data_IF_401745559069
#
_entry.id   IF_401745559069
#
_cell.length_a   1.000
_cell.length_b   1.000
_cell.length_c   1.000
_cell.angle_alpha   90.00
_cell.angle_beta   90.00
_cell.angle_gamma   90.00
#
_symmetry.space_group_name_H-M   'P 1'
#
loop_
_entity.id
_entity.type
_entity.pdbx_description
1 polymer ?
#
# COMPACT_ATOMS: atom_id res chain seq x y z
N UNK A 1 -14.00 -5.80 14.23
CA UNK A 1 -13.54 -4.76 14.55
C UNK A 1 -14.27 -3.68 15.71
N UNK A 2 -14.45 -2.96 16.02
CA UNK A 2 -15.41 -2.47 17.25
C UNK A 2 -17.16 -2.84 16.80
N UNK A 3 -17.54 -3.00 16.01
CA UNK A 3 -18.46 -3.28 15.28
C UNK A 3 -18.74 -4.42 14.62
N UNK A 4 -19.64 -5.33 14.35
CA UNK A 4 -19.81 -6.21 13.11
C UNK A 4 -20.11 -7.77 14.16
N UNK A 5 -20.53 -8.78 13.36
CA UNK A 5 -20.81 -9.87 13.80
C UNK A 5 -19.72 -10.78 14.40
N UNK A 6 -20.01 -11.28 15.93
CA UNK A 6 -18.95 -11.30 16.84
C UNK A 6 -19.54 -12.92 17.57
N UNK A 7 -18.50 -12.94 18.28
CA UNK A 7 -18.42 -13.90 18.97
C UNK A 7 -17.33 -15.00 19.81
N UNK A 8 -17.83 -15.97 20.75
CA UNK A 8 -16.41 -16.89 21.27
C UNK A 8 -15.80 -17.48 20.04
N UNK A 9 -14.35 -17.57 19.94
CA UNK A 9 -13.88 -18.74 19.33
C UNK A 9 -13.30 -19.95 20.29
N UNK A 10 -12.92 -20.91 19.30
CA UNK A 10 -11.80 -21.94 19.95
C UNK A 10 -10.71 -21.93 18.91
N UNK A 11 -9.59 -21.98 19.68
CA UNK A 11 -8.10 -22.06 18.63
C UNK A 11 -7.60 -23.60 19.10
N UNK A 12 -7.13 -23.84 17.98
CA UNK A 12 -6.21 -25.37 18.06
C UNK A 12 -4.89 -25.27 17.86
N UNK A 13 -3.74 -25.77 19.31
CA UNK A 13 -2.99 -25.48 19.00
C UNK A 13 -2.29 -26.95 18.65
N UNK A 14 -0.94 -27.05 18.24
CA UNK A 14 -0.11 -28.52 18.28
C UNK A 14 1.34 -28.11 19.21
N UNK A 15 1.34 -28.99 20.02
CA UNK A 15 2.15 -28.90 20.77
C UNK A 15 3.74 -29.67 19.92
N UNK A 16 4.65 -28.85 19.58
CA UNK A 16 6.06 -28.84 18.96
C UNK A 16 7.08 -29.23 19.81
N UNK A 17 6.87 -29.30 21.36
CA UNK A 17 7.98 -30.67 21.68
C UNK A 17 8.90 -29.77 22.64
N UNK A 18 8.95 -30.25 24.24
CA UNK A 18 9.78 -29.26 25.18
C UNK A 18 10.99 -28.84 24.53
N UNK A 19 11.73 -28.99 23.17
CA UNK A 19 12.75 -28.18 23.21
C UNK A 19 12.70 -27.13 22.28
N UNK A 20 11.35 -26.42 22.25
CA UNK A 20 11.02 -25.43 21.70
C UNK A 20 10.35 -24.49 23.35
N UNK A 21 10.75 -23.01 23.53
CA UNK A 21 10.46 -22.28 24.79
C UNK A 21 9.45 -22.33 24.22
N UNK A 22 8.19 -22.72 25.58
CA UNK A 22 6.33 -21.50 25.55
C UNK A 22 5.91 -22.67 26.64
N UNK A 23 5.15 -22.27 27.00
CA UNK A 23 3.94 -22.93 28.01
C UNK A 23 2.33 -22.58 27.28
N UNK A 24 1.44 -23.45 28.03
CA UNK A 24 0.66 -23.72 26.73
C UNK A 24 -0.22 -22.64 26.72
N UNK A 25 -1.32 -22.14 26.28
CA UNK A 25 -2.30 -21.72 25.88
C UNK A 25 -3.54 -20.98 26.67
N UNK A 26 -3.01 -19.59 27.18
CA UNK A 26 -3.77 -19.10 28.86
C UNK A 26 -2.44 -19.19 29.76
N UNK A 27 -1.70 -19.90 29.45
CA UNK A 27 -0.47 -19.76 30.82
C UNK A 27 0.29 -18.40 30.69
N UNK A 28 1.41 -17.98 31.93
CA UNK A 28 1.89 -16.74 32.17
C UNK A 28 2.94 -16.88 31.13
N UNK A 29 3.31 -18.17 30.06
CA UNK A 29 4.45 -18.54 29.60
C UNK A 29 3.72 -18.62 27.87
N UNK A 30 2.90 -18.50 27.64
CA UNK A 30 2.03 -18.56 26.61
C UNK A 30 2.30 -17.88 24.80
N UNK A 31 3.55 -17.02 25.24
CA UNK A 31 3.78 -16.36 24.39
C UNK A 31 5.55 -16.95 23.52
N UNK A 32 5.30 -18.08 24.19
CA UNK A 32 6.40 -18.76 23.51
C UNK A 32 6.15 -20.20 22.29
N UNK A 33 6.97 -20.17 21.07
CA UNK A 33 6.64 -21.35 19.80
C UNK A 33 6.46 -22.46 20.21
N UNK A 34 6.08 -22.99 21.03
CA UNK A 34 6.11 -24.32 21.58
C UNK A 34 4.43 -25.03 21.31
N UNK A 35 3.99 -24.11 21.59
CA UNK A 35 2.46 -24.77 21.10
C UNK A 35 2.10 -23.65 19.74
N UNK A 36 1.93 -24.24 18.39
CA UNK A 36 2.07 -23.89 17.63
C UNK A 36 0.20 -23.64 17.29
N UNK A 37 -0.64 -22.14 17.18
CA UNK A 37 -1.75 -21.86 16.65
C UNK A 37 -1.89 -22.58 15.30
N UNK A 38 -2.46 -23.27 14.65
CA UNK A 38 -2.84 -23.73 13.10
C UNK A 38 -4.06 -23.62 12.79
N UNK A 39 -5.20 -23.78 13.84
CA UNK A 39 -6.91 -23.70 13.12
C UNK A 39 -7.53 -22.80 14.69
N UNK A 40 -8.22 -21.86 14.23
CA UNK A 40 -9.01 -20.76 14.83
C UNK A 40 -10.65 -21.78 14.41
N UNK A 41 -11.61 -21.27 15.13
CA UNK A 41 -13.05 -21.63 14.57
C UNK A 41 -13.55 -20.09 15.51
N UNK A 42 -14.24 -19.80 14.83
CA UNK A 42 -15.03 -18.73 15.44
C UNK A 42 -16.46 -18.51 15.05
N UNK A 43 -17.19 -18.72 16.50
CA UNK A 43 -18.64 -19.31 16.68
C UNK A 43 -19.65 -17.75 16.40
N UNK A 44 -19.83 -17.34 15.27
CA UNK A 44 -20.45 -15.61 15.01
C UNK A 44 -21.78 -15.74 15.31
N UNK A 45 -21.98 -15.72 17.11
CA UNK A 45 -23.92 -15.86 17.45
C UNK A 45 -24.40 -14.55 17.92
N UNK A 46 -23.49 -13.46 17.90
CA UNK A 46 -24.14 -11.99 18.20
C UNK A 46 -23.27 -10.81 16.95
N UNK A 47 -23.90 -9.93 17.28
CA UNK A 47 -23.74 -8.78 16.19
C UNK A 47 -23.88 -7.80 17.74
N UNK A 48 -22.20 -7.36 17.25
CA UNK A 48 -21.79 -5.75 17.93
C UNK A 48 -21.93 -4.75 17.59
N UNK A 49 -23.30 -4.12 17.80
CA UNK A 49 -23.61 -2.80 17.45
C UNK A 49 -22.93 -1.67 17.99
N UNK A 50 -22.70 -1.56 19.20
CA UNK A 50 -21.81 -0.27 19.79
C UNK A 50 -21.16 -1.16 20.76
N UNK A 51 -19.93 -0.63 21.63
CA UNK A 51 -18.99 -1.36 22.12
C UNK A 51 -19.67 -1.86 23.77
N UNK A 52 -20.60 -1.26 24.06
CA UNK A 52 -21.53 -1.96 24.89
C UNK A 52 -22.63 -2.84 24.72
N UNK A 53 -23.22 -2.53 23.34
CA UNK A 53 -24.72 -2.95 23.29
C UNK A 53 -24.02 -4.04 21.95
N UNK A 54 -24.25 -5.40 22.43
CA UNK A 54 -24.26 -6.57 21.82
C UNK A 54 -25.74 -7.47 22.20
N UNK A 55 -26.47 -7.89 20.45
CA UNK A 55 -27.74 -8.50 20.45
C UNK A 55 -27.20 -9.93 19.82
N UNK A 56 -28.49 -10.77 19.89
CA UNK A 56 -28.32 -11.90 19.07
C UNK A 56 -28.68 -11.98 17.37
N UNK A 57 -27.87 -12.60 16.62
CA UNK A 57 -27.82 -12.83 15.74
C UNK A 57 -28.88 -13.65 15.25
N UNK A 58 -29.63 -13.03 14.02
CA UNK A 58 -31.07 -14.01 14.02
C UNK A 58 -30.66 -15.71 13.12
N UNK A 59 -29.46 -15.44 12.57
CA UNK A 59 -28.77 -16.71 11.57
C UNK A 59 -27.87 -16.30 12.13
N UNK A 60 -27.11 -17.33 12.98
CA UNK A 60 -25.47 -17.10 13.75
C UNK A 60 -24.89 -18.54 12.84
N UNK A 61 -23.30 -17.99 12.40
CA UNK A 61 -22.69 -18.64 11.32
C UNK A 61 -21.06 -18.98 12.33
N UNK A 62 -20.46 -19.91 11.57
CA UNK A 62 -19.16 -20.54 11.80
C UNK A 62 -18.57 -19.99 10.78
N UNK A 63 -17.29 -19.32 11.25
CA UNK A 63 -16.32 -18.92 10.15
C UNK A 63 -14.67 -19.94 10.79
N UNK A 64 -14.24 -20.54 10.05
CA UNK A 64 -12.88 -21.17 10.43
C UNK A 64 -11.60 -20.60 9.47
N UNK A 65 -10.56 -20.47 9.98
CA UNK A 65 -9.43 -20.28 9.80
C UNK A 65 -8.53 -21.22 10.24
N UNK A 66 -7.85 -22.17 8.93
CA UNK A 66 -6.27 -23.13 9.11
C UNK A 66 -5.72 -22.50 8.29
N UNK A 67 -4.37 -22.28 8.92
CA UNK A 67 -3.39 -21.35 8.47
C UNK A 67 -2.41 -22.89 7.24
N UNK A 68 -2.80 -22.79 6.12
CA UNK A 68 -2.65 -23.83 5.12
C UNK A 68 -0.58 -24.25 5.47
N UNK A 69 0.26 -23.10 5.45
CA UNK A 69 1.66 -22.91 5.64
C UNK A 69 2.02 -23.38 6.69
N UNK A 70 1.34 -23.38 7.80
CA UNK A 70 1.48 -23.67 9.49
C UNK A 70 1.04 -24.85 8.88
N UNK A 71 0.11 -25.46 9.04
CA UNK A 71 -0.36 -27.09 8.44
C UNK A 71 0.80 -28.05 7.73
N UNK A 72 1.23 -26.72 6.71
CA UNK A 72 2.05 -27.89 5.65
C UNK A 72 3.65 -28.00 6.64
N UNK A 73 3.88 -27.18 7.57
CA UNK A 73 5.06 -27.09 8.41
C UNK A 73 5.05 -28.27 9.53
N UNK A 74 3.82 -28.28 9.95
CA UNK A 74 3.18 -29.74 11.13
C UNK A 74 3.54 -30.85 10.00
N UNK A 75 2.68 -30.99 9.01
CA UNK A 75 3.10 -32.11 8.48
C UNK A 75 4.31 -32.93 7.91
N UNK A 76 5.07 -32.02 7.47
CA UNK A 76 6.28 -31.68 6.76
C UNK A 76 7.58 -32.14 8.15
N UNK A 77 6.97 -31.44 9.08
CA UNK A 77 8.14 -31.81 10.20
C UNK A 77 9.32 -30.90 10.17
N UNK A 78 8.73 -29.77 9.94
CA UNK A 78 9.79 -28.77 9.99
C UNK A 78 9.46 -27.76 11.13
N UNK A 79 10.27 -27.04 11.44
CA UNK A 79 10.21 -25.44 12.51
C UNK A 79 9.40 -24.66 11.68
N UNK A 80 9.90 -23.90 10.51
CA UNK A 80 9.30 -23.26 10.26
C UNK A 80 8.83 -22.55 8.74
N UNK A 81 7.63 -22.37 8.61
CA UNK A 81 7.06 -22.26 7.39
C UNK A 81 8.02 -22.01 6.60
N UNK A 82 9.06 -21.52 6.27
CA UNK A 82 10.02 -21.35 5.33
C UNK A 82 10.98 -22.06 5.01
N UNK A 83 10.80 -23.49 5.70
CA UNK A 83 11.37 -24.40 5.77
C UNK A 83 10.68 -25.61 4.65
N UNK A 84 9.44 -25.24 4.29
CA UNK A 84 8.43 -26.07 3.64
C UNK A 84 8.82 -26.28 2.14
N UNK A 85 8.57 -27.49 1.52
CA UNK A 85 8.94 -27.48 -0.09
C UNK A 85 8.63 -26.37 -0.54
N UNK A 86 7.16 -25.85 -0.55
CA UNK A 86 7.06 -24.36 -1.43
C UNK A 86 8.25 -23.41 -1.09
N UNK A 87 8.85 -23.10 0.01
CA UNK A 87 9.34 -21.83 0.57
C UNK A 87 10.88 -22.02 0.22
N UNK A 88 11.21 -22.96 0.37
CA UNK A 88 12.56 -23.80 0.01
C UNK A 88 13.14 -23.41 -1.14
N UNK A 89 11.91 -23.95 -2.19
CA UNK A 89 12.01 -23.74 -3.54
C UNK A 89 12.34 -22.30 -4.46
N UNK A 90 11.59 -21.54 -3.76
CA UNK A 90 12.01 -20.26 -3.73
C UNK A 90 12.74 -19.60 -3.20
N UNK A 91 13.10 -19.64 -1.93
CA UNK A 91 14.44 -19.38 -1.65
C UNK A 91 15.77 -19.91 -2.11
N UNK A 92 15.52 -21.03 -2.61
CA UNK A 92 16.91 -21.92 -3.41
C UNK A 92 16.66 -21.13 -4.94
N UNK A 93 15.54 -20.82 -5.57
CA UNK A 93 15.98 -19.65 -6.68
C UNK A 93 15.95 -18.54 -6.37
N UNK A 94 15.76 -17.95 -5.45
CA UNK A 94 16.73 -16.69 -4.74
C UNK A 94 18.26 -17.05 -4.90
N UNK A 95 18.93 -17.92 -4.08
CA UNK A 95 19.95 -17.74 -3.90
C UNK A 95 20.69 -18.43 -5.04
N UNK A 96 20.05 -18.91 -6.01
CA UNK A 96 20.77 -19.06 -7.03
C UNK A 96 20.85 -18.13 -8.07
N UNK A 97 20.10 -17.14 -7.90
CA UNK A 97 20.06 -16.09 -8.76
C UNK A 97 20.64 -14.60 -7.88
N UNK A 98 21.16 -14.44 -6.60
CA UNK A 98 21.94 -13.83 -6.18
C UNK A 98 23.66 -14.59 -6.41
N UNK A 99 23.83 -15.63 -6.37
CA UNK A 99 25.03 -16.55 -6.20
C UNK A 99 25.33 -16.84 -4.94
N UNK A 100 24.78 -16.82 -3.30
CA UNK A 100 25.13 -17.71 -2.55
C UNK A 100 23.83 -17.74 -1.89
N UNK A 101 23.89 -18.71 -0.71
CA UNK A 101 22.61 -19.13 0.18
C UNK A 101 22.86 -18.51 1.27
N UNK A 102 21.86 -18.71 1.62
CA UNK A 102 21.10 -18.33 3.20
C UNK A 102 22.65 -18.49 4.56
N UNK A 103 22.91 -17.85 4.89
CA UNK A 103 23.16 -17.97 6.51
C UNK A 103 22.95 -17.26 7.54
N UNK A 104 22.95 -17.57 8.75
CA UNK A 104 22.57 -16.91 9.95
C UNK A 104 22.18 -15.20 9.73
N UNK A 105 22.96 -14.46 9.11
CA UNK A 105 22.56 -13.08 8.85
C UNK A 105 21.64 -12.60 7.70
N UNK A 106 21.80 -13.45 6.98
CA UNK A 106 21.18 -13.41 5.21
C UNK A 106 19.80 -14.14 5.40
N UNK A 107 19.35 -15.05 6.29
CA UNK A 107 18.13 -16.30 5.88
C UNK A 107 17.01 -15.11 5.81
N UNK A 108 16.84 -14.24 7.50
CA UNK A 108 16.10 -13.11 7.07
C UNK A 108 15.59 -12.62 5.71
N UNK A 109 16.69 -12.11 5.09
CA UNK A 109 16.34 -11.23 3.86
C UNK A 109 15.73 -12.29 2.45
N UNK A 110 16.39 -13.43 2.66
CA UNK A 110 15.87 -14.62 1.70
C UNK A 110 14.16 -15.10 1.86
N UNK A 111 14.02 -15.02 2.96
CA UNK A 111 12.48 -15.55 3.95
C UNK A 111 11.58 -14.08 2.90
N UNK A 112 11.88 -12.53 3.14
CA UNK A 112 11.13 -11.62 3.03
C UNK A 112 11.09 -11.97 1.26
N UNK A 113 11.82 -11.88 0.92
CA UNK A 113 11.99 -12.03 -0.38
C UNK A 113 10.85 -12.82 -1.23
N UNK A 114 10.88 -13.93 -0.97
CA UNK A 114 10.37 -15.65 -1.38
C UNK A 114 8.93 -15.17 -0.48
N UNK A 115 8.63 -14.31 0.77
CA UNK A 115 7.36 -14.38 1.12
C UNK A 115 6.49 -12.56 0.06
N UNK A 116 7.91 -12.21 -0.03
CA UNK A 116 7.12 -10.70 -0.95
C UNK A 116 7.04 -10.90 -2.51
N UNK A 117 7.53 -12.17 -2.99
CA UNK A 117 7.19 -12.61 -4.30
C UNK A 117 6.27 -12.95 -4.16
N UNK A 118 5.79 -13.77 -3.54
CA UNK A 118 4.36 -14.69 -3.54
C UNK A 118 3.43 -13.49 -3.42
N UNK A 119 3.28 -12.85 -2.26
CA UNK A 119 2.30 -11.46 -2.23
C UNK A 119 2.24 -10.11 -2.89
N UNK A 120 3.03 -10.08 -3.69
CA UNK A 120 3.61 -9.30 -4.91
C UNK A 120 2.48 -9.49 -6.49
N UNK A 121 3.42 -11.02 -5.93
CA UNK A 121 2.36 -11.68 -7.71
C UNK A 121 1.13 -12.07 -7.84
N UNK A 122 0.24 -12.73 -6.47
CA UNK A 122 -0.53 -12.38 -6.34
C UNK A 122 -1.38 -11.35 -6.59
N UNK A 123 -1.39 -10.29 -5.81
CA UNK A 123 -2.09 -8.81 -5.78
C UNK A 123 -1.78 -8.29 -7.43
N UNK A 124 -0.99 -8.68 -8.19
CA UNK A 124 -0.44 -8.54 -9.48
C UNK A 124 -1.97 -9.41 -10.24
N UNK A 125 -1.23 -10.29 -10.13
CA UNK A 125 -2.63 -11.75 -10.79
C UNK A 125 -3.99 -11.01 -10.81
N UNK A 126 -4.59 -10.79 -9.71
CA UNK A 126 -6.04 -9.86 -9.22
C UNK A 126 -6.13 -8.46 -10.14
N UNK A 127 -4.93 -8.10 -10.78
CA UNK A 127 -4.99 -6.80 -11.56
C UNK A 127 -4.99 -5.46 -10.87
N UNK A 128 -4.46 -6.01 -9.39
CA UNK A 128 -3.74 -4.27 -8.65
C UNK A 128 -2.46 -4.25 -9.07
N UNK A 129 -1.93 -2.78 -9.64
CA UNK A 129 -1.27 -2.12 -9.88
C UNK A 129 -0.62 -1.06 -9.18
N UNK A 130 0.92 -1.31 -8.99
CA UNK A 130 1.55 -0.34 -8.26
C UNK A 130 1.12 1.06 -8.30
N UNK A 131 0.80 1.93 -7.55
CA UNK A 131 0.04 2.95 -7.29
C UNK A 131 0.75 4.07 -6.01
N UNK A 132 0.25 5.35 -6.04
CA UNK A 132 0.46 5.96 -4.60
C UNK A 132 -0.38 5.82 -3.41
N UNK A 133 -1.88 5.35 -4.04
CA UNK A 133 -2.52 5.32 -3.00
C UNK A 133 -3.58 3.35 -2.77
N UNK A 134 -4.42 3.47 -1.78
CA UNK A 134 -5.03 2.30 -1.83
C UNK A 134 -4.04 0.86 -1.80
N UNK A 135 -4.77 -0.08 -2.52
CA UNK A 135 -4.13 -1.47 -2.60
C UNK A 135 -2.76 -1.10 -3.34
N UNK A 136 -2.53 -0.21 -4.45
CA UNK A 136 -1.33 0.15 -5.38
C UNK A 136 -0.48 0.31 -4.53
N UNK A 137 -0.62 1.36 -3.60
CA UNK A 137 0.38 1.67 -2.78
C UNK A 137 1.12 0.68 -1.68
N UNK A 138 0.02 -0.25 -1.08
CA UNK A 138 0.21 -1.20 -0.56
C UNK A 138 1.24 -2.32 -1.23
N UNK A 139 0.98 -2.57 -2.55
CA UNK A 139 1.25 -3.86 -3.43
C UNK A 139 2.78 -2.63 -3.09
N UNK A 140 3.13 -1.48 -4.02
CA UNK A 140 4.65 -1.09 -3.96
C UNK A 140 5.15 -1.09 -2.89
N UNK A 141 4.80 -1.01 -1.85
CA UNK A 141 5.33 -1.04 -0.62
C UNK A 141 6.45 -2.91 -0.56
N UNK A 142 5.06 -3.57 -0.36
CA UNK A 142 5.75 -5.02 -0.33
C UNK A 142 6.70 -5.26 -1.42
N UNK A 143 6.79 -5.02 -2.70
CA UNK A 143 7.81 -4.90 -3.62
C UNK A 143 9.05 -4.43 -3.47
N UNK A 144 8.98 -2.87 -2.53
CA UNK A 144 10.04 -2.27 -2.59
C UNK A 144 11.21 -2.80 -1.00
N UNK A 145 10.14 -3.66 -0.12
CA UNK A 145 10.96 -3.99 0.84
C UNK A 145 11.48 -5.18 0.11
N UNK A 146 10.82 -5.96 -0.64
CA UNK A 146 11.42 -7.02 -0.88
C UNK A 146 12.82 -7.05 -1.82
N UNK A 147 12.79 -5.82 -2.68
CA UNK A 147 13.80 -4.91 -3.66
C UNK A 147 15.20 -4.58 -2.43
N UNK A 148 14.61 -4.08 -1.13
CA UNK A 148 15.69 -3.74 -0.45
C UNK A 148 16.52 -4.91 0.19
N UNK A 149 15.78 -5.71 0.35
CA UNK A 149 16.39 -7.26 0.63
C UNK A 149 17.21 -8.02 -0.15
N UNK A 150 17.02 -7.55 -1.78
CA UNK A 150 17.89 -8.06 -2.60
C UNK A 150 19.16 -7.61 -2.75
N UNK A 151 19.02 -6.12 -3.05
CA UNK A 151 19.97 -5.68 -2.69
C UNK A 151 21.13 -5.60 -1.54
N UNK A 152 20.93 -5.90 0.02
CA UNK A 152 21.08 -6.15 0.74
C UNK A 152 22.44 -7.54 0.46
N UNK A 153 21.39 -8.24 0.19
CA UNK A 153 22.35 -9.46 -0.45
C UNK A 153 23.52 -9.66 -1.75
N UNK A 154 23.58 -7.85 -2.28
CA UNK A 154 24.43 -8.06 -3.34
C UNK A 154 23.58 -8.25 -4.62
N UNK A 155 22.20 -8.09 -4.94
CA UNK A 155 21.67 -7.90 -6.07
C UNK A 155 22.33 -6.71 -6.80
N UNK A 156 23.28 -7.15 -8.35
CA UNK A 156 23.33 -6.31 -8.69
C UNK A 156 22.75 -5.79 -9.92
N UNK A 157 20.84 -6.56 -10.45
CA UNK A 157 20.84 -6.60 -11.40
C UNK A 157 19.34 -7.03 -10.68
N UNK A 158 18.10 -5.93 -11.59
CA UNK A 158 17.16 -6.36 -11.40
C UNK A 158 16.47 -7.91 -11.13
N UNK A 159 16.23 -8.19 -9.47
CA UNK A 159 16.19 -10.05 -9.00
C UNK A 159 14.63 -10.64 -9.04
N UNK A 160 13.90 -9.77 -8.62
CA UNK A 160 12.64 -10.10 -8.39
C UNK A 160 11.76 -10.67 -9.39
N UNK A 161 11.67 -10.48 -10.65
CA UNK A 161 11.25 -11.01 -11.83
C UNK A 161 11.69 -12.00 -11.94
N UNK A 162 13.12 -12.23 -11.73
CA UNK A 162 13.32 -13.57 -12.46
C UNK A 162 12.79 -14.77 -11.55
N UNK A 163 12.56 -14.25 -10.22
CA UNK A 163 11.87 -15.38 -9.38
C UNK A 163 10.12 -15.97 -9.67
N UNK A 164 10.05 -15.10 -10.64
CA UNK A 164 8.67 -15.40 -11.15
C UNK A 164 8.46 -16.36 -12.02
N UNK A 165 8.96 -17.24 -12.71
CA UNK A 165 8.88 -18.49 -12.92
C UNK A 165 9.03 -20.00 -12.36
N UNK A 166 9.85 -19.23 -11.08
CA UNK A 166 9.75 -20.24 -9.48
C UNK A 166 8.64 -20.28 -9.11
N UNK A 167 8.37 -19.18 -9.02
CA UNK A 167 7.16 -19.12 -8.29
C UNK A 167 5.53 -19.83 -9.08
N UNK A 168 5.11 -19.72 -10.21
CA UNK A 168 4.54 -20.26 -11.23
C UNK A 168 4.95 -21.76 -11.18
N UNK A 169 5.98 -22.52 -11.09
CA UNK A 169 5.84 -23.84 -11.36
C UNK A 169 5.52 -24.43 -9.84
N UNK A 170 6.06 -23.75 -8.74
CA UNK A 170 5.25 -24.24 -7.47
C UNK A 170 4.00 -23.74 -6.73
N UNK A 171 3.38 -23.02 -7.34
CA UNK A 171 1.87 -22.14 -6.88
C UNK A 171 0.54 -22.51 -8.48
N UNK A 172 1.20 -22.51 -9.81
CA UNK A 172 0.42 -22.00 -10.93
C UNK A 172 -0.62 -22.97 -10.92
N UNK A 173 -0.30 -24.28 -10.70
CA UNK A 173 -1.27 -25.44 -10.43
C UNK A 173 -2.12 -25.28 -10.06
N UNK A 174 -2.02 -24.92 -9.16
CA UNK A 174 -3.55 -24.77 -7.45
C UNK A 174 -3.95 -23.63 -7.46
N UNK A 175 -3.25 -22.51 -8.55
CA UNK A 175 -3.13 -21.02 -8.71
C UNK A 175 -3.44 -20.85 -10.32
N UNK A 176 -4.39 -20.93 -11.12
CA UNK A 176 -4.49 -20.78 -12.40
C UNK A 176 -4.29 -19.41 -12.83
N UNK A 177 -5.02 -18.45 -12.32
CA UNK A 177 -4.38 -16.93 -12.57
C UNK A 177 -2.69 -16.65 -12.18
N UNK A 178 -1.91 -17.32 -11.32
CA UNK A 178 -0.41 -16.82 -11.75
C UNK A 178 0.03 -17.38 -13.02
N UNK A 179 -0.44 -18.16 -13.58
CA UNK A 179 -0.07 -18.76 -14.91
C UNK A 179 -0.38 -17.95 -15.99
N UNK A 180 -1.74 -17.63 -16.23
CA UNK A 180 -2.68 -16.39 -16.92
C UNK A 180 -1.66 -14.99 -16.76
N UNK A 181 -1.25 -14.80 -15.50
CA UNK A 181 -0.91 -13.02 -14.71
C UNK A 181 0.40 -13.19 -14.84
N UNK A 182 1.77 -14.68 -15.65
CA UNK A 182 3.05 -14.35 -15.41
C UNK A 182 3.86 -13.52 -16.05
N UNK A 183 3.11 -13.17 -17.68
CA UNK A 183 3.80 -11.69 -18.04
C UNK A 183 3.58 -10.94 -17.61
N UNK A 184 2.46 -10.43 -16.67
CA UNK A 184 2.32 -8.91 -16.46
C UNK A 184 2.93 -8.74 -15.17
N UNK A 185 2.97 -9.93 -14.26
CA UNK A 185 3.49 -10.01 -13.08
C UNK A 185 5.37 -9.42 -13.19
N UNK A 186 6.08 -10.26 -14.79
CA UNK A 186 7.09 -10.07 -14.83
C UNK A 186 7.32 -8.91 -14.80
N UNK A 187 6.35 -8.19 -16.12
CA UNK A 187 6.83 -6.86 -16.86
C UNK A 187 6.74 -5.69 -15.65
N UNK A 188 5.84 -5.99 -14.57
CA UNK A 188 5.23 -5.00 -13.25
C UNK A 188 6.71 -5.56 -12.19
N UNK A 189 7.21 -6.62 -11.94
CA UNK A 189 8.24 -6.61 -11.02
C UNK A 189 9.51 -5.61 -11.68
N UNK A 190 9.82 -6.11 -12.90
CA UNK A 190 11.21 -5.43 -13.80
C UNK A 190 10.90 -4.04 -13.69
N UNK A 191 9.61 -3.81 -14.09
CA UNK A 191 10.11 -1.98 -14.73
C UNK A 191 10.28 -1.24 -12.95
N UNK A 192 9.01 -1.76 -12.29
CA UNK A 192 9.51 -1.40 -10.82
C UNK A 192 10.64 -1.46 -10.41
N UNK A 193 11.05 -2.36 -10.35
CA UNK A 193 12.55 -2.86 -9.63
C UNK A 193 13.54 -2.04 -10.40
N UNK A 194 13.57 -1.78 -11.95
CA UNK A 194 14.76 -0.92 -12.85
C UNK A 194 14.37 0.60 -12.35
N UNK A 195 13.28 1.32 -12.30
CA UNK A 195 12.81 2.56 -11.75
C UNK A 195 13.79 2.81 -10.40
N UNK A 196 13.07 1.96 -9.45
CA UNK A 196 13.33 2.17 -8.07
C UNK A 196 15.01 1.68 -7.35
N UNK A 197 15.14 1.20 -8.10
CA UNK A 197 16.81 0.90 -7.85
C UNK A 197 17.89 1.91 -7.83
N UNK A 198 18.04 3.22 -8.76
CA UNK A 198 18.63 3.85 -8.68
C UNK A 198 18.08 4.82 -7.31
N UNK A 199 17.12 5.22 -6.59
CA UNK A 199 16.40 5.56 -5.62
C UNK A 199 17.00 4.93 -3.91
N UNK A 200 16.85 3.27 -4.52
CA UNK A 200 17.13 2.79 -3.37
C UNK A 200 18.49 2.69 -3.00
N UNK A 201 19.49 2.34 -3.89
CA UNK A 201 21.15 2.53 -3.49
C UNK A 201 21.59 3.74 -2.95
N UNK A 202 21.03 5.33 -3.38
CA UNK A 202 21.44 6.36 -3.33
C UNK A 202 20.65 6.43 -1.66
N UNK A 203 19.78 6.43 -1.11
CA UNK A 203 19.05 6.28 -0.36
C UNK A 203 19.45 5.48 0.79
N UNK A 204 19.56 4.10 0.72
CA UNK A 204 20.71 3.71 1.27
C UNK A 204 21.63 3.87 2.42
N UNK A 205 22.88 4.68 1.23
CA UNK A 205 24.45 5.24 1.27
C UNK A 205 23.70 6.51 1.86
N UNK A 206 22.71 7.14 1.52
CA UNK A 206 22.45 8.81 2.52
C UNK A 206 21.84 8.26 4.49
N UNK A 207 20.79 7.59 4.19
CA UNK A 207 20.48 6.95 5.54
C UNK A 207 21.51 6.04 6.40
N UNK A 208 22.84 5.45 6.01
CA UNK A 208 23.69 5.02 6.03
C UNK A 208 24.45 6.14 7.31
N UNK A 209 24.38 7.26 6.39
CA UNK A 209 26.03 8.52 6.89
C UNK A 209 25.01 9.12 8.23
N UNK A 210 23.26 9.58 7.54
CA UNK A 210 22.57 10.24 8.36
C UNK A 210 22.68 9.35 10.25
N UNK A 211 22.80 7.94 9.69
CA UNK A 211 22.55 7.07 11.22
C UNK A 211 23.82 6.30 11.41
N UNK A 212 25.08 6.97 10.92
CA UNK A 212 26.39 6.33 11.63
C UNK A 212 26.50 6.74 13.03
N UNK A 213 26.27 7.42 13.47
CA UNK A 213 26.28 7.93 15.16
C UNK A 213 25.16 7.12 15.97
N UNK A 214 24.28 6.73 15.62
CA UNK A 214 23.08 6.42 16.18
C UNK A 214 22.98 4.94 16.02
N UNK A 215 22.24 4.45 17.75
CA UNK A 215 22.68 2.97 18.25
C UNK A 215 21.05 2.86 18.78
N UNK A 216 21.02 1.38 19.20
CA UNK A 216 19.90 0.83 19.55
C UNK A 216 19.01 1.56 20.54
N UNK A 217 17.76 1.96 20.29
CA UNK A 217 16.84 2.71 21.03
C UNK A 217 16.93 4.61 20.54
N UNK A 218 18.11 4.85 20.07
CA UNK A 218 17.53 5.98 19.17
C UNK A 218 16.68 6.42 18.17
N UNK A 219 16.57 7.53 17.75
CA UNK A 219 15.61 8.14 17.20
C UNK A 219 16.51 9.23 15.63
N UNK A 220 16.12 8.76 14.57
CA UNK A 220 16.33 9.07 13.34
C UNK A 220 15.55 10.45 13.97
N UNK A 221 16.10 11.54 13.50
CA UNK A 221 15.21 12.89 13.14
C UNK A 221 14.26 12.79 12.26
N UNK A 222 12.90 14.07 12.27
CA UNK A 222 11.80 13.88 11.40
C UNK A 222 12.37 14.51 10.35
N UNK A 223 13.08 15.88 10.51
CA UNK A 223 13.28 16.41 9.37
C UNK A 223 14.44 15.74 8.28
N UNK A 224 15.54 15.10 8.60
CA UNK A 224 16.36 14.03 7.83
C UNK A 224 15.86 12.86 7.50
N UNK A 225 14.69 12.36 7.88
CA UNK A 225 13.42 11.37 7.40
C UNK A 225 13.04 11.76 6.45
N UNK A 226 12.44 12.57 6.08
CA UNK A 226 11.60 14.12 5.66
C UNK A 226 12.29 14.38 4.21
N UNK A 227 13.60 14.81 4.38
CA UNK A 227 14.81 14.99 2.78
C UNK A 227 15.04 13.55 2.35
N UNK A 228 14.91 12.70 3.05
CA UNK A 228 15.27 11.05 2.24
C UNK A 228 14.22 11.26 1.72
N UNK A 229 13.03 11.23 2.05
CA UNK A 229 11.69 11.29 1.51
C UNK A 229 11.41 12.05 0.14
N UNK A 230 11.36 13.64 0.54
CA UNK A 230 11.21 14.57 -0.39
C UNK A 230 12.25 14.64 -1.53
N UNK A 231 13.61 14.81 -1.23
CA UNK A 231 14.51 15.44 -2.00
C UNK A 231 14.77 13.50 -2.71
N UNK A 232 15.13 12.89 -2.16
CA UNK A 232 15.60 11.61 -2.57
C UNK A 232 15.01 10.61 -3.14
N UNK A 233 13.49 10.88 -2.82
CA UNK A 233 12.09 10.41 -3.21
C UNK A 233 12.08 8.53 -2.23
N UNK A 234 13.23 8.69 -1.34
CA UNK A 234 13.80 7.31 -0.71
C UNK A 234 12.37 6.94 0.42
N UNK A 235 11.87 5.93 0.36
CA UNK A 235 10.91 6.37 1.36
C UNK A 235 10.66 6.15 2.64
N UNK A 236 9.59 6.66 3.48
CA UNK A 236 9.68 6.55 4.88
C UNK A 236 9.15 5.20 5.45
N UNK A 237 8.53 4.22 4.31
CA UNK A 237 8.50 3.06 5.31
C UNK A 237 9.87 2.08 4.92
N UNK A 238 10.71 1.92 4.19
CA UNK A 238 12.05 2.18 3.78
C UNK A 238 12.98 2.12 4.72
N UNK A 239 12.70 3.36 5.49
CA UNK A 239 13.81 3.84 6.06
C UNK A 239 13.87 3.86 7.46
N UNK A 240 12.28 3.62 8.00
CA UNK A 240 11.57 2.94 9.05
C UNK A 240 12.27 1.09 9.05
N UNK A 241 12.21 0.28 8.08
CA UNK A 241 12.04 -0.94 7.73
C UNK A 241 13.60 -0.87 7.76
N UNK A 242 14.54 0.16 7.73
CA UNK A 242 16.06 -0.21 7.23
C UNK A 242 16.29 0.04 8.88
N UNK A 243 15.97 1.06 9.21
CA UNK A 243 16.68 1.11 10.88
C UNK A 243 15.72 0.30 12.15
N UNK A 244 14.90 -0.29 11.80
CA UNK A 244 14.09 -1.44 12.59
C UNK A 244 15.20 -2.68 12.96
N UNK A 245 15.96 -3.06 12.12
CA UNK A 245 17.15 -4.05 11.98
C UNK A 245 18.30 -3.63 13.63
N UNK A 246 18.11 -2.36 13.16
CA UNK A 246 19.74 -1.87 14.26
C UNK A 246 18.62 -1.41 15.31
N UNK A 247 17.19 -1.42 15.81
CA UNK A 247 16.24 -0.91 17.21
C UNK A 247 16.35 0.31 16.95
N UNK A 248 16.92 1.38 15.75
CA UNK A 248 16.35 2.84 16.03
C UNK A 248 15.08 2.88 15.35
N UNK A 249 14.55 3.75 16.26
CA UNK A 249 13.11 4.81 15.43
C UNK A 249 13.17 5.68 14.90
N UNK A 250 11.83 6.40 14.03
CA UNK A 250 11.93 7.23 13.75
C UNK A 250 10.92 8.45 13.94
N UNK A 251 11.48 10.01 13.95
CA UNK A 251 10.58 10.48 14.81
C UNK A 251 9.72 11.09 13.57
N UNK A 252 8.46 10.15 13.76
CA UNK A 252 7.27 10.47 12.59
C UNK A 252 6.35 12.21 13.23
N UNK A 253 6.19 12.38 14.50
CA UNK A 253 6.05 14.05 14.74
C UNK A 253 6.71 15.24 13.96
N UNK A 254 8.04 15.13 14.10
CA UNK A 254 9.16 15.46 13.51
C UNK A 254 8.83 15.50 11.75
N UNK A 255 9.14 14.41 11.43
CA UNK A 255 8.41 14.02 9.77
C UNK A 255 7.52 14.50 9.22
N UNK A 256 6.37 14.57 10.19
CA UNK A 256 4.73 15.10 9.96
C UNK A 256 4.94 16.27 9.74
N UNK A 257 5.38 17.30 10.99
CA UNK A 257 5.85 18.86 10.97
C UNK A 257 6.13 19.52 10.20
N UNK A 258 7.66 18.84 9.74
CA UNK A 258 8.74 19.01 8.50
C UNK A 258 7.63 18.91 7.21
N UNK A 259 6.82 18.00 6.49
CA UNK A 259 5.71 17.75 5.73
C UNK A 259 5.01 18.65 5.87
N UNK A 260 4.38 19.29 6.59
CA UNK A 260 3.22 19.80 7.03
C UNK A 260 4.15 21.73 6.25
N UNK A 261 4.92 21.88 7.19
CA UNK A 261 5.75 23.14 6.82
C UNK A 261 6.12 23.39 5.32
N UNK A 262 6.75 22.16 4.70
CA UNK A 262 6.72 22.32 3.13
C UNK A 262 5.75 22.49 2.00
N UNK A 263 4.59 21.82 3.04
CA UNK A 263 3.46 22.17 2.03
C UNK A 263 2.98 23.40 2.50
N UNK A 264 3.29 24.32 3.64
CA UNK A 264 2.83 25.64 3.59
C UNK A 264 3.39 26.44 3.02
N UNK A 265 4.93 26.02 2.89
CA UNK A 265 6.33 26.98 2.42
C UNK A 265 5.74 26.99 0.85
N UNK A 266 5.46 25.36 -0.03
CA UNK A 266 5.06 25.35 -1.14
C UNK A 266 3.69 26.12 -1.08
N UNK A 267 2.87 26.60 -0.36
CA UNK A 267 1.58 27.86 -0.90
C UNK A 267 1.56 28.98 -0.61
N UNK A 268 2.82 29.31 0.22
CA UNK A 268 3.12 31.01 0.23
C UNK A 268 4.09 31.38 -0.98
N UNK A 269 4.87 30.44 -1.75
CA UNK A 269 5.66 30.51 -2.66
C UNK A 269 5.16 30.88 -4.17
N UNK A 270 4.13 29.96 -3.56
CA UNK A 270 3.09 30.48 -5.09
C UNK A 270 2.52 31.36 -5.55
N UNK A 271 2.45 32.05 -4.70
CA UNK A 271 1.85 33.86 -4.34
C UNK A 271 2.33 35.01 -5.73
N UNK A 272 3.04 34.76 -6.15
CA UNK A 272 3.93 34.91 -6.91
C UNK A 272 4.42 35.13 -8.41
N UNK A 273 3.37 35.15 -8.94
CA UNK A 273 3.55 35.66 -10.52
C UNK A 273 1.69 35.69 -10.67
N UNK A 274 1.71 36.84 -11.58
CA UNK A 274 0.16 37.75 -11.74
C UNK A 274 -1.35 36.76 -12.41
N UNK A 275 -0.82 35.66 -13.16
CA UNK A 275 -1.36 34.61 -13.74
C UNK A 275 -2.31 33.72 -12.53
N UNK A 276 -1.28 33.26 -11.63
CA UNK A 276 -1.78 32.27 -10.11
C UNK A 276 -2.73 32.56 -9.62
N UNK A 277 -3.22 33.82 -9.07
CA UNK A 277 -4.72 33.80 -8.42
C UNK A 277 -5.14 32.88 -8.93
N UNK A 278 -5.44 32.66 -9.93
CA UNK A 278 -6.36 31.69 -10.62
C UNK A 278 -6.55 30.21 -10.14
N UNK A 279 -5.01 29.86 -9.67
CA UNK A 279 -4.87 28.74 -9.85
C UNK A 279 -5.48 28.03 -8.01
N UNK A 280 -4.84 29.17 -7.25
CA UNK A 280 -4.91 29.15 -5.43
C UNK A 280 -6.64 28.65 -5.39
N UNK A 281 -7.46 29.21 -6.03
CA UNK A 281 -9.01 28.92 -5.79
C UNK A 281 -9.09 27.67 -6.04
N UNK A 282 -8.51 27.17 -6.91
CA UNK A 282 -8.72 25.60 -7.79
C UNK A 282 -8.05 24.78 -6.88
N UNK A 283 -7.08 24.69 -6.01
CA UNK A 283 -6.66 23.75 -4.97
C UNK A 283 -7.12 23.77 -3.50
N UNK A 284 -7.69 25.18 -3.26
CA UNK A 284 -8.77 25.10 -2.06
C UNK A 284 -10.16 24.31 -2.37
N UNK A 285 -10.64 24.63 -3.91
CA UNK A 285 -11.80 23.93 -4.00
C UNK A 285 -11.67 22.22 -4.57
N UNK A 286 -10.75 22.41 -4.84
CA UNK A 286 -9.84 20.88 -5.08
C UNK A 286 -9.84 19.97 -3.81
N UNK A 287 -9.44 20.46 -2.38
CA UNK A 287 -9.70 20.18 -1.38
C UNK A 287 -11.05 19.92 -0.42
N UNK A 288 -11.95 20.52 -1.05
CA UNK A 288 -13.24 20.74 -0.32
C UNK A 288 -14.16 20.00 -1.36
N UNK A 289 -13.84 20.07 -2.59
CA UNK A 289 -15.06 19.23 -3.55
C UNK A 289 -14.33 17.94 -3.50
N UNK A 290 -13.20 17.57 -3.71
CA UNK A 290 -12.99 15.99 -4.02
C UNK A 290 -12.50 16.50 -5.76
N UNK A 291 -11.81 15.02 -6.00
CA UNK A 291 -12.21 14.97 -7.74
C UNK A 291 -13.03 14.57 -8.21
N UNK A 292 -13.52 15.45 -9.33
CA UNK A 292 -14.45 14.63 -10.61
C UNK A 292 -14.34 13.84 -11.34
N UNK A 293 -15.42 12.79 -11.55
CA UNK A 293 -15.31 11.79 -11.95
C UNK A 293 -15.44 11.94 -13.47
N UNK A 294 -14.62 11.42 -14.36
CA UNK A 294 -14.66 11.73 -15.63
C UNK A 294 -15.45 10.61 -16.60
N UNK A 295 -16.95 10.81 -17.18
CA UNK A 295 -17.39 9.60 -17.73
C UNK A 295 -17.64 9.97 -19.19
N UNK A 296 -16.93 10.84 -19.74
CA UNK A 296 -17.04 11.13 -21.41
C UNK A 296 -16.31 9.69 -22.29
N UNK A 297 -15.88 9.15 -21.87
CA UNK A 297 -15.31 7.71 -22.37
C UNK A 297 -16.46 6.72 -22.42
N UNK A 298 -17.95 6.88 -21.45
CA UNK A 298 -18.73 6.34 -21.68
C UNK A 298 -20.27 6.85 -22.01
N UNK A 299 -20.46 7.91 -21.64
CA UNK A 299 -21.81 8.13 -22.11
C UNK A 299 -21.17 10.26 -22.52
N UNK A 300 -22.09 10.98 -23.36
CA UNK A 300 -22.66 11.95 -23.75
C UNK A 300 -23.54 12.66 -22.64
N UNK A 301 -23.91 11.97 -21.33
CA UNK A 301 -25.27 12.57 -20.69
C UNK A 301 -25.04 12.21 -19.13
N UNK A 302 -24.61 13.37 -18.07
CA UNK A 302 -24.67 12.65 -16.84
C UNK A 302 -25.54 13.41 -16.09
N UNK A 303 -25.96 13.03 -14.58
CA UNK A 303 -26.43 14.47 -13.59
C UNK A 303 -25.10 14.01 -13.23
N UNK A 304 -25.01 15.04 -11.86
CA UNK A 304 -23.88 15.16 -10.88
C UNK A 304 -24.59 16.84 -10.25
N UNK A 305 -23.53 16.69 -9.12
CA UNK A 305 -24.03 17.95 -8.33
C UNK A 305 -23.26 18.96 -8.58
N UNK A 306 -23.37 20.41 -8.50
CA UNK A 306 -22.50 21.37 -7.88
C UNK A 306 -21.90 21.52 -6.78
N UNK A 307 -20.63 21.49 -6.97
CA UNK A 307 -19.86 21.36 -6.10
C UNK A 307 -19.42 22.54 -5.50
N UNK A 308 -19.19 23.67 -6.25
CA UNK A 308 -18.77 24.61 -6.10
C UNK A 308 -18.92 26.18 -7.45
N UNK A 309 -19.28 27.12 -7.66
CA UNK A 309 -18.88 28.36 -8.25
C UNK A 309 -17.90 28.98 -8.11
N UNK A 310 -17.27 29.85 -8.95
CA UNK A 310 -16.32 30.43 -9.38
C UNK A 310 -16.08 31.64 -10.39
N UNK A 311 -16.55 32.49 -9.58
CA UNK A 311 -16.16 33.84 -10.62
C UNK A 311 -14.93 35.04 -10.05
N UNK A 312 -14.52 35.73 -11.27
CA UNK A 312 -13.74 36.30 -11.19
C UNK A 312 -12.12 36.11 -9.96
N UNK A 313 -11.91 35.27 -10.11
CA UNK A 313 -10.94 33.81 -9.11
C UNK A 313 -11.91 33.79 -7.43
N UNK A 314 -12.86 33.97 -7.05
CA UNK A 314 -13.25 33.73 -6.17
C UNK A 314 -14.49 32.77 -6.19
N UNK A 315 -14.66 32.36 -4.86
CA UNK A 315 -16.03 31.27 -4.58
C UNK A 315 -16.91 31.85 -4.09
N UNK A 316 -18.24 31.71 -5.29
CA UNK A 316 -19.35 32.48 -4.65
C UNK A 316 -20.41 31.37 -4.11
N UNK A 317 -21.28 31.87 -3.87
CA UNK A 317 -22.55 31.06 -3.29
C UNK A 317 -23.72 31.13 -4.19
N UNK A 318 -23.40 31.85 -5.06
CA UNK A 318 -24.79 31.87 -6.45
C UNK A 318 -24.42 32.75 -7.19
N UNK A 319 -24.60 32.48 -8.76
CA UNK A 319 -24.60 32.97 -9.85
C UNK A 319 -26.05 33.62 -10.54
N UNK A 320 -25.79 34.60 -10.73
CA UNK A 320 -27.03 35.05 -11.80
C UNK A 320 -27.29 35.21 -13.23
N UNK A 321 -28.20 35.20 -13.93
CA UNK A 321 -28.56 35.56 -15.33
C UNK A 321 -27.56 36.63 -15.87
N UNK A 322 -26.77 35.84 -16.60
CA UNK A 322 -25.43 36.56 -17.88
C UNK A 322 -24.08 36.97 -16.42
N UNK A 323 -23.42 35.84 -15.55
CA UNK A 323 -22.62 35.97 -15.25
C UNK A 323 -21.82 34.93 -15.61
N UNK A 324 -20.98 34.97 -16.38
CA UNK A 324 -19.97 34.05 -16.30
C UNK A 324 -19.24 33.75 -15.35
N UNK A 325 -19.14 31.97 -15.47
CA UNK A 325 -18.72 31.75 -14.06
C UNK A 325 -18.23 29.97 -13.93
N UNK A 326 -17.45 29.75 -13.43
CA UNK A 326 -16.70 28.42 -14.08
C UNK A 326 -17.21 27.49 -12.66
N UNK A 327 -17.30 26.21 -13.06
CA UNK A 327 -18.72 25.25 -12.08
C UNK A 327 -17.75 24.14 -11.68
N UNK A 328 -17.55 23.57 -10.76
CA UNK A 328 -16.83 22.11 -10.11
C UNK A 328 -17.99 21.66 -10.09
N UNK A 329 -18.58 20.99 -10.46
CA UNK A 329 -19.31 18.99 -10.47
C UNK A 329 -18.59 17.62 -9.62
N UNK A 330 -19.23 17.43 -9.53
CA UNK A 330 -18.93 15.52 -9.08
C UNK A 330 -18.74 14.91 -10.04
N UNK A 331 -19.58 14.76 -10.90
CA UNK A 331 -19.19 13.98 -12.30
C UNK A 331 -19.50 14.88 -14.13
N UNK A 332 -18.81 14.38 -14.81
CA UNK A 332 -18.86 15.44 -15.97
C UNK A 332 -18.89 14.54 -17.32
N UNK A 333 -19.64 14.46 -18.17
CA UNK A 333 -19.04 13.74 -19.50
C UNK A 333 -18.11 14.95 -20.06
N UNK A 334 -18.13 16.10 -20.03
CA UNK A 334 -17.34 17.00 -20.57
C UNK A 334 -15.89 17.09 -20.35
N UNK A 335 -14.79 16.22 -21.85
CA UNK A 335 -13.80 16.20 -21.86
C UNK A 335 -12.70 17.62 -21.69
N UNK A 336 -12.25 17.86 -20.65
CA UNK A 336 -11.27 18.96 -20.29
C UNK A 336 -10.49 18.96 -21.15
N UNK A 337 -9.64 20.85 -21.42
CA UNK A 337 -8.87 20.59 -22.99
C UNK A 337 -7.40 20.30 -22.10
N UNK A 338 -6.65 19.28 -22.97
CA UNK A 338 -5.68 18.44 -22.85
C UNK A 338 -4.77 18.06 -23.89
N UNK A 339 -3.62 18.19 -23.81
CA UNK A 339 -3.10 17.02 -24.58
C UNK A 339 -3.04 17.81 -25.95
N UNK A 340 -3.71 18.98 -25.94
CA UNK A 340 -3.61 19.99 -27.79
C UNK A 340 -5.01 19.49 -28.27
N UNK A 341 -6.15 19.01 -27.74
CA UNK A 341 -7.46 18.68 -28.15
C UNK A 341 -8.27 19.85 -27.32
N UNK A 342 -9.45 20.46 -28.06
CA UNK A 342 -10.15 21.54 -27.62
C UNK A 342 -11.33 20.58 -26.48
N UNK A 343 -11.56 21.54 -25.12
CA UNK A 343 -12.75 21.43 -24.42
C UNK A 343 -13.97 21.24 -25.11
N UNK A 344 -14.76 20.16 -24.81
CA UNK A 344 -16.14 20.28 -24.90
C UNK A 344 -17.24 21.72 -24.99
N UNK A 345 -17.90 21.63 -25.63
CA UNK A 345 -19.24 22.72 -25.45
C UNK A 345 -20.27 22.15 -25.09
N UNK A 346 -21.08 23.14 -24.21
CA UNK A 346 -22.53 22.11 -24.33
C UNK A 346 -23.62 22.53 -23.12
N UNK A 347 -24.52 22.15 -22.31
CA UNK A 347 -25.53 22.49 -21.33
C UNK A 347 -25.22 21.83 -20.47
N UNK A 348 -25.16 22.56 -19.42
CA UNK A 348 -25.71 22.24 -17.43
C UNK A 348 -27.24 22.77 -17.51
N UNK A 349 -28.32 21.79 -17.29
CA UNK A 349 -29.44 22.49 -17.02
C UNK A 349 -30.60 21.88 -15.29
N UNK A 350 -30.89 22.10 -15.31
CA UNK A 350 -31.64 22.07 -13.55
C UNK A 350 -33.04 22.57 -13.70
N UNK A 351 -33.14 22.27 -12.28
CA UNK A 351 -34.39 22.99 -11.69
C UNK A 351 -34.52 24.55 -11.60
N UNK A 352 -35.18 25.32 -12.65
CA UNK A 352 -35.20 26.64 -13.32
C UNK A 352 -33.60 27.68 -13.76
N UNK A 353 -33.03 26.72 -14.07
CA UNK A 353 -31.66 27.19 -14.61
C UNK A 353 -31.26 26.37 -15.33
N UNK A 354 -30.26 27.51 -17.02
CA UNK A 354 -29.59 27.08 -18.19
C UNK A 354 -28.55 27.09 -18.13
N UNK A 355 -27.34 26.71 -17.95
CA UNK A 355 -26.13 27.39 -18.46
C UNK A 355 -25.61 26.89 -19.48
N UNK A 356 -24.93 27.35 -20.19
CA UNK A 356 -24.06 27.47 -21.37
C UNK A 356 -22.63 27.44 -21.04
N UNK A 357 -22.56 25.85 -21.61
CA UNK A 357 -20.42 25.26 -21.19
C UNK A 357 -20.00 26.17 -22.49
N UNK A 358 -19.22 27.10 -22.64
CA UNK A 358 -18.43 27.71 -23.63
C UNK A 358 -17.21 27.24 -23.70
N UNK A 359 -16.74 26.52 -22.72
CA UNK A 359 -15.35 25.73 -22.46
C UNK A 359 -15.21 25.10 -21.12
N UNK A 360 -15.00 23.66 -21.19
CA UNK A 360 -14.99 23.05 -20.24
C UNK A 360 -13.40 22.58 -19.74
#
# INVERSE_FOLDING_TARGET
GDTGPCGPCSEIFIDRGEHIWGGPPGSPEEDGDRFLEFWNLVFMQYEQVTKEERIDLPRPSIDTGMGLERMASILQGVESVFETDLFRHLIDAASSAIGHGPDKETVASYRVIADHLRSSSFLVADGVLPSNEGRGYVLRRIMRRAMRHAQLLGANEPLMWKLVPALVREMGQAYPELLRGEQLITETLKLEETRFRKTLVRGLGLLSEATETLHAGDMLDGETAFKLYDTYGFPLDLTQDALRQRSISVDLAGFTNAMEQQKAEARKHWAGSGDAATETIWFSVREKAGATEFLGYETEAAEGIIQALVRDGKAVDSAGKGDAVAIVVSQTPFYAESGGQMGDTGIISGEGFSIEVSDS
#
